data_IF_756388571912
#
_entry.id   IF_756388571912
#
_cell.length_a   1.000
_cell.length_b   1.000
_cell.length_c   1.000
_cell.angle_alpha   90.00
_cell.angle_beta   90.00
_cell.angle_gamma   90.00
#
_symmetry.space_group_name_H-M   'P 1'
#
loop_
_entity.id
_entity.type
_entity.pdbx_description
1 polymer ?
#
# COMPACT_ATOMS: atom_id res chain seq x y z
N UNK A 1 19.01 9.70 -13.63
CA UNK A 1 18.64 8.56 -12.85
C UNK A 1 16.83 8.49 -12.64
N UNK A 2 16.88 6.78 -13.08
CA UNK A 2 15.23 6.30 -13.08
C UNK A 2 14.73 5.54 -12.23
N UNK A 3 13.84 5.66 -11.47
CA UNK A 3 13.63 4.92 -10.30
C UNK A 3 12.10 4.04 -10.66
N UNK A 4 11.85 3.08 -10.86
CA UNK A 4 10.93 2.27 -11.30
C UNK A 4 10.22 1.72 -9.99
N UNK A 5 8.74 0.73 -10.10
CA UNK A 5 8.29 -0.14 -8.91
C UNK A 5 7.72 -0.94 -9.42
N UNK A 6 8.21 -2.03 -8.92
CA UNK A 6 7.31 -3.19 -9.59
C UNK A 6 6.48 -3.87 -8.44
N UNK A 7 4.79 -4.19 -8.04
CA UNK A 7 4.25 -4.96 -7.35
C UNK A 7 4.31 -6.35 -7.78
N UNK A 8 4.35 -7.38 -7.03
CA UNK A 8 4.36 -9.04 -6.99
C UNK A 8 3.11 -9.54 -6.28
N UNK A 9 2.21 -10.57 -6.97
CA UNK A 9 1.28 -11.17 -5.96
C UNK A 9 1.98 -11.73 -4.63
N UNK A 10 1.97 -12.36 -3.48
CA UNK A 10 2.42 -12.75 -2.54
C UNK A 10 1.96 -14.18 -3.01
N UNK A 11 3.09 -14.70 -2.97
CA UNK A 11 3.43 -16.17 -3.54
C UNK A 11 2.91 -17.10 -2.28
N UNK A 12 2.19 -17.70 -1.95
CA UNK A 12 1.37 -18.37 -0.90
C UNK A 12 0.31 -17.92 -0.03
N UNK A 13 -1.25 -18.39 -0.42
CA UNK A 13 -2.35 -19.09 0.72
C UNK A 13 -2.39 -17.55 2.16
N UNK A 14 -3.25 -16.78 1.60
CA UNK A 14 -4.65 -16.83 2.26
C UNK A 14 -5.13 -15.67 0.80
N UNK A 15 -6.86 -16.03 0.77
CA UNK A 15 -7.52 -15.52 -0.05
C UNK A 15 -7.76 -14.44 1.25
N UNK A 16 -7.67 -12.41 1.49
CA UNK A 16 -8.02 -12.29 1.93
C UNK A 16 -7.74 -10.98 0.87
N UNK A 17 -8.78 -10.44 0.30
CA UNK A 17 -9.33 -9.31 -0.75
C UNK A 17 -9.58 -7.88 0.17
N UNK A 18 -9.02 -8.19 1.51
CA UNK A 18 -9.80 -7.32 2.47
C UNK A 18 -8.70 -6.05 3.36
N UNK A 19 -7.39 -6.32 2.95
CA UNK A 19 -6.79 -5.03 3.17
C UNK A 19 -5.29 -4.79 2.99
N UNK A 20 -5.23 -4.77 1.15
CA UNK A 20 -3.73 -4.38 0.70
C UNK A 20 -3.47 -3.06 1.66
N UNK A 21 -2.12 -2.99 1.95
CA UNK A 21 -1.25 -2.41 2.75
C UNK A 21 -1.14 -0.84 1.52
N UNK A 22 -1.26 -1.56 0.43
CA UNK A 22 -0.61 -0.62 -0.58
C UNK A 22 -1.70 -0.73 -1.31
N UNK A 23 -1.54 0.82 -2.32
CA UNK A 23 -2.85 1.26 -3.43
C UNK A 23 -1.71 1.74 -4.64
N UNK A 24 -1.92 1.29 -5.40
CA UNK A 24 -0.99 1.96 -6.54
C UNK A 24 -1.61 2.32 -7.40
N UNK A 25 -1.20 3.43 -7.87
CA UNK A 25 -1.36 4.39 -9.04
C UNK A 25 -0.53 4.47 -10.33
N UNK A 26 -0.43 3.33 -11.31
CA UNK A 26 0.08 3.55 -12.37
C UNK A 26 0.08 4.63 -13.29
N UNK A 27 -1.16 4.98 -13.22
CA UNK A 27 -1.28 6.67 -13.99
C UNK A 27 -1.15 7.77 -13.91
N UNK A 28 -1.01 7.89 -12.15
CA UNK A 28 -0.07 8.84 -11.51
C UNK A 28 1.13 8.50 -11.27
N UNK A 29 1.66 7.61 -11.46
CA UNK A 29 3.01 6.83 -10.78
C UNK A 29 3.36 6.96 -9.35
N UNK A 30 2.28 6.21 -9.11
CA UNK A 30 2.24 6.90 -7.29
C UNK A 30 2.06 5.60 -6.48
N UNK A 31 2.19 5.02 -5.71
CA UNK A 31 2.12 4.16 -4.71
C UNK A 31 1.35 4.64 -3.10
N UNK A 32 0.40 4.47 -2.66
CA UNK A 32 -0.33 4.97 -1.60
C UNK A 32 0.14 3.76 -0.58
N UNK A 33 0.86 3.53 0.97
CA UNK A 33 1.53 2.92 1.92
C UNK A 33 0.43 3.19 2.97
N UNK A 34 -0.59 2.32 3.71
CA UNK A 34 -1.31 2.19 4.97
C UNK A 34 -0.60 1.68 5.80
N UNK A 35 -0.40 2.07 7.12
CA UNK A 35 0.18 2.16 8.28
C UNK A 35 -0.63 0.40 8.41
N UNK A 36 0.08 -0.98 8.57
CA UNK A 36 -1.11 -2.00 9.14
C UNK A 36 -0.97 -2.14 10.82
N UNK A 37 -0.01 -1.29 11.12
CA UNK A 37 -0.14 -1.10 12.64
C UNK A 37 -1.82 -0.32 13.09
N UNK A 38 -2.07 0.67 12.55
CA UNK A 38 -3.08 1.57 12.53
C UNK A 38 -4.51 0.95 12.45
N UNK A 39 -4.67 -0.59 12.10
CA UNK A 39 -6.11 -1.06 12.07
C UNK A 39 -6.54 -1.46 12.99
N UNK A 40 -5.45 -2.01 14.19
CA UNK A 40 -6.03 -2.29 15.42
C UNK A 40 -6.57 -1.60 16.51
N UNK A 41 -7.61 -2.49 17.17
CA UNK A 41 -8.77 -1.71 17.77
C UNK A 41 -8.22 -0.28 18.68
N UNK A 42 -9.38 0.93 18.46
CA UNK A 42 -9.03 2.15 18.68
C UNK A 42 -9.53 1.88 20.43
N UNK A 43 -8.56 1.84 21.25
CA UNK A 43 -8.67 1.86 22.73
C UNK A 43 -8.94 3.23 22.88
N UNK A 44 -9.33 3.59 24.01
CA UNK A 44 -9.47 5.05 24.45
C UNK A 44 -8.21 5.84 24.99
N UNK A 45 -6.93 5.00 25.32
CA UNK A 45 -5.49 5.38 24.94
C UNK A 45 -5.12 5.79 23.73
N UNK A 46 -5.70 4.95 23.05
CA UNK A 46 -5.07 5.21 21.41
C UNK A 46 -5.52 6.62 21.04
N UNK A 47 -6.40 6.91 21.23
CA UNK A 47 -6.84 8.23 20.37
C UNK A 47 -6.09 9.49 20.90
N UNK A 48 -5.03 9.38 21.23
CA UNK A 48 -3.30 10.36 21.50
C UNK A 48 -2.72 9.59 19.84
N UNK A 49 -2.51 8.82 19.73
CA UNK A 49 -1.96 8.17 18.58
C UNK A 49 -2.97 8.90 16.82
N UNK A 50 -2.09 10.00 16.39
CA UNK A 50 -2.88 10.66 15.19
C UNK A 50 -3.30 9.77 14.23
N UNK A 51 -4.24 9.74 13.26
CA UNK A 51 -5.12 9.43 12.76
C UNK A 51 -3.89 8.61 11.45
N UNK A 52 -4.16 7.62 11.23
CA UNK A 52 -3.08 6.90 10.34
C UNK A 52 -3.24 7.34 8.96
N UNK A 53 -1.99 8.86 8.68
CA UNK A 53 -2.51 9.01 7.37
C UNK A 53 -1.68 7.93 6.39
N UNK A 54 -2.38 7.85 5.05
CA UNK A 54 -1.38 6.73 4.31
C UNK A 54 -0.40 7.91 3.89
N UNK A 55 0.83 7.31 3.17
CA UNK A 55 1.56 8.30 2.45
C UNK A 55 2.11 7.60 1.23
N UNK A 56 2.25 8.63 0.11
CA UNK A 56 2.04 8.91 -1.20
C UNK A 56 3.70 8.61 -1.12
N UNK A 57 4.41 7.73 -2.13
CA UNK A 57 5.37 8.16 -2.69
C UNK A 57 4.96 7.66 -4.47
N UNK A 58 6.18 8.78 -5.60
CA UNK A 58 5.98 8.57 -6.40
C UNK A 58 7.36 8.46 -7.15
N UNK A 59 6.72 7.92 -8.46
CA UNK A 59 8.04 6.77 -8.80
C UNK A 59 7.87 7.05 -11.02
N UNK A 60 9.00 7.10 -11.53
CA UNK A 60 9.27 7.32 -12.87
C UNK A 60 8.20 6.09 -13.12
N UNK A 61 7.92 4.76 -13.20
CA UNK A 61 6.81 4.47 -13.75
C UNK A 61 7.02 3.20 -12.24
N UNK A 62 5.35 2.60 -12.41
CA UNK A 62 4.70 2.20 -11.80
C UNK A 62 4.19 0.76 -12.33
N UNK A 63 4.33 -0.38 -11.86
CA UNK A 63 3.53 -1.77 -12.77
C UNK A 63 3.14 -2.82 -11.73
N UNK A 64 1.94 -3.15 -12.06
CA UNK A 64 1.30 -3.79 -11.49
C UNK A 64 1.31 -5.45 -11.76
N UNK A 65 0.60 -6.43 -10.89
CA UNK A 65 1.03 -7.69 -11.41
C UNK A 65 0.50 -8.31 -12.90
N UNK A 66 -0.76 -7.46 -13.22
CA UNK A 66 -1.03 -7.34 -14.40
C UNK A 66 -0.79 -6.71 -15.64
N UNK A 67 0.28 -6.27 -15.14
CA UNK A 67 1.03 -5.58 -16.36
C UNK A 67 2.28 -6.06 -16.81
N UNK A 68 1.77 -7.22 -16.54
CA UNK A 68 3.18 -8.51 -16.90
C UNK A 68 2.25 -9.28 -17.82
N UNK A 69 0.97 -9.53 -17.68
CA UNK A 69 -0.07 -10.11 -18.80
C UNK A 69 0.29 -9.61 -20.45
#
# INVERSE_FOLDING_TARGET
>A
VKVMLKICNATGSQGEQGASFLSPDPRKKQVTVFDPTASGYMTSANRRAGAAVPKMFAFDSVYTPDDSL
#
